data_IF_739919705515
#
_entry.id   IF_739919705515
#
_cell.length_a   1.000
_cell.length_b   1.000
_cell.length_c   1.000
_cell.angle_alpha   90.00
_cell.angle_beta   90.00
_cell.angle_gamma   90.00
#
_symmetry.space_group_name_H-M   'P 1'
#
loop_
_entity.id
_entity.type
_entity.pdbx_description
1 polymer ?
#
# COMPACT_ATOMS: atom_id res chain seq x y z
N UNK A 1 -5.37 10.55 -0.15
CA UNK A 1 -4.04 9.97 1.00
C UNK A 1 -2.92 10.58 0.61
N UNK A 2 -2.20 10.94 -0.52
CA UNK A 2 -0.65 11.31 -0.72
C UNK A 2 -0.79 12.45 0.66
N UNK A 3 -1.88 13.03 -0.20
CA UNK A 3 -1.16 14.95 0.46
C UNK A 3 -1.76 15.00 2.26
N UNK A 4 -2.10 13.44 2.93
CA UNK A 4 -2.90 13.94 3.96
C UNK A 4 -1.32 13.30 4.96
N UNK A 5 -0.58 12.32 4.72
CA UNK A 5 0.69 11.83 5.43
C UNK A 5 2.07 12.75 4.89
N UNK A 6 1.80 13.45 4.02
CA UNK A 6 2.98 14.49 3.44
C UNK A 6 2.49 16.46 4.35
N UNK A 7 1.26 16.27 4.86
CA UNK A 7 1.13 17.38 5.43
C UNK A 7 1.27 16.93 7.50
N UNK A 8 1.37 15.43 7.64
CA UNK A 8 1.92 15.25 9.08
C UNK A 8 3.29 14.74 9.06
N UNK A 9 4.06 14.89 8.37
CA UNK A 9 5.63 14.87 8.23
C UNK A 9 6.03 15.88 8.68
N UNK A 10 5.48 17.05 7.82
CA UNK A 10 6.57 18.52 8.10
C UNK A 10 5.99 19.03 9.51
N UNK A 11 5.10 18.90 10.41
CA UNK A 11 5.00 19.66 11.70
C UNK A 11 5.82 19.00 13.09
N UNK A 12 6.31 17.71 12.61
CA UNK A 12 6.72 16.88 13.30
C UNK A 12 6.12 16.41 14.70
N UNK A 13 4.62 16.61 14.68
CA UNK A 13 3.63 15.92 15.28
C UNK A 13 2.84 15.27 14.28
N UNK A 14 3.31 13.85 14.56
CA UNK A 14 1.99 13.39 13.80
C UNK A 14 0.40 12.98 13.75
N UNK A 15 0.00 13.72 14.77
CA UNK A 15 -1.39 13.83 15.28
C UNK A 15 -2.05 14.35 14.22
N UNK A 16 -3.62 14.00 13.43
CA UNK A 16 -4.16 14.42 12.93
C UNK A 16 -5.39 14.57 13.38
N UNK A 17 -6.45 15.83 13.08
CA UNK A 17 -7.82 15.53 13.62
C UNK A 17 -8.66 15.32 12.07
N UNK A 18 -9.18 13.51 12.62
CA UNK A 18 -9.87 13.03 11.46
C UNK A 18 -11.62 12.89 11.82
N UNK A 19 -12.50 13.54 11.27
CA UNK A 19 -13.62 13.57 11.57
C UNK A 19 -13.66 13.53 13.55
N UNK A 20 -13.80 14.60 13.97
CA UNK A 20 -13.51 15.15 15.45
C UNK A 20 -12.50 14.16 16.29
N UNK A 21 -11.78 13.26 15.79
CA UNK A 21 -11.16 12.28 16.61
C UNK A 21 -9.44 12.77 16.03
N UNK A 22 -9.04 12.32 17.23
CA UNK A 22 -7.54 12.74 17.10
C UNK A 22 -7.17 11.54 17.12
N UNK A 23 -5.82 11.02 15.99
CA UNK A 23 -5.44 10.25 15.51
C UNK A 23 -3.98 10.54 15.26
N UNK A 24 -2.65 9.51 16.19
CA UNK A 24 -1.94 9.73 15.59
C UNK A 24 -1.47 8.45 14.64
N UNK A 25 -0.80 9.10 13.49
CA UNK A 25 -0.46 7.78 12.20
C UNK A 25 1.17 7.81 12.73
N UNK A 26 1.24 6.30 12.33
CA UNK A 26 2.53 5.56 12.51
C UNK A 26 3.43 6.48 10.63
N UNK A 27 4.69 6.08 10.97
CA UNK A 27 5.51 6.43 10.06
C UNK A 27 5.03 5.81 9.14
N UNK A 28 5.13 6.56 7.30
CA UNK A 28 5.39 5.85 6.24
C UNK A 28 6.42 5.90 6.06
N UNK A 29 6.65 4.16 5.54
CA UNK A 29 8.10 3.85 4.68
C UNK A 29 8.05 4.51 3.25
N UNK A 30 9.82 4.81 3.12
CA UNK A 30 9.75 5.44 1.63
C UNK A 30 11.10 5.00 1.25
N UNK A 31 11.02 4.68 0.10
CA UNK A 31 11.32 3.38 -0.50
C UNK A 31 12.49 4.00 -1.88
N UNK A 32 14.05 3.86 -2.03
CA UNK A 32 15.01 4.70 -2.82
C UNK A 32 15.41 3.75 -4.15
N UNK A 33 14.78 2.83 -3.92
CA UNK A 33 15.17 1.54 -5.05
C UNK A 33 14.40 0.44 -4.72
N UNK A 34 14.44 -0.52 -6.16
CA UNK A 34 13.89 -1.36 -6.48
C UNK A 34 14.03 -2.87 -5.37
N UNK A 35 15.42 -3.05 -4.84
CA UNK A 35 15.81 -3.71 -4.30
C UNK A 35 14.78 -3.55 -2.55
N UNK A 36 14.99 -2.51 -2.16
CA UNK A 36 14.54 -2.15 -0.78
C UNK A 36 13.21 -2.58 -1.20
N UNK A 37 12.29 -2.16 -2.44
CA UNK A 37 10.83 -2.64 -2.10
C UNK A 37 10.63 -3.61 -2.72
N UNK A 38 11.77 -4.42 -2.91
CA UNK A 38 10.85 -6.02 -3.16
C UNK A 38 11.19 -6.66 -2.05
N UNK A 39 12.21 -6.26 -1.07
CA UNK A 39 12.64 -6.90 0.62
C UNK A 39 11.53 -6.63 1.37
N UNK A 40 10.99 -5.20 1.25
CA UNK A 40 10.01 -5.10 1.64
C UNK A 40 8.45 -5.97 1.22
N UNK A 41 8.29 -5.91 0.41
CA UNK A 41 7.22 -6.84 -0.11
C UNK A 41 7.13 -8.30 0.39
N UNK A 42 8.32 -9.23 0.30
CA UNK A 42 8.83 -9.85 0.60
C UNK A 42 8.14 -10.42 2.69
N UNK A 43 8.59 -9.24 3.22
CA UNK A 43 8.56 -8.83 4.43
C UNK A 43 7.76 -9.35 4.79
N UNK A 44 6.71 -8.06 4.12
CA UNK A 44 5.05 -8.41 4.28
C UNK A 44 4.57 -9.28 4.13
N UNK A 45 4.57 -10.12 2.93
CA UNK A 45 3.88 -11.58 2.56
C UNK A 45 4.32 -12.57 3.26
N UNK A 46 5.65 -12.33 4.08
CA UNK A 46 5.73 -13.70 4.80
C UNK A 46 5.40 -13.09 6.26
N UNK A 47 4.81 -12.24 6.95
CA UNK A 47 4.21 -11.58 8.02
C UNK A 47 3.01 -12.69 8.27
N UNK A 48 3.45 -13.08 9.43
CA UNK A 48 2.46 -13.88 10.23
C UNK A 48 0.73 -13.39 10.09
N UNK A 49 0.35 -12.62 9.94
CA UNK A 49 -1.08 -11.85 10.00
C UNK A 49 -1.16 -12.47 8.61
N UNK A 50 -0.58 -11.72 7.32
CA UNK A 50 -0.60 -11.86 5.94
C UNK A 50 -0.74 -13.37 5.99
N UNK A 51 0.25 -14.00 6.19
CA UNK A 51 0.20 -15.72 5.65
C UNK A 51 -0.68 -15.95 6.13
N UNK A 52 -1.74 -15.78 7.51
CA UNK A 52 -2.80 -16.30 7.99
C UNK A 52 -3.97 -16.09 7.15
N UNK A 53 -4.02 -14.89 6.86
CA UNK A 53 -5.31 -14.55 6.16
C UNK A 53 -4.98 -14.67 4.81
N UNK A 54 -3.90 -14.96 4.22
CA UNK A 54 -3.78 -14.83 2.89
C UNK A 54 -3.00 -16.27 2.22
N UNK A 55 -2.79 -17.48 2.94
CA UNK A 55 -2.22 -18.49 2.53
C UNK A 55 -1.89 -18.93 0.98
N UNK A 56 -2.38 -18.66 0.31
CA UNK A 56 -2.40 -19.09 -1.20
C UNK A 56 -1.72 -17.58 -2.03
N UNK A 57 -1.68 -16.87 -1.38
CA UNK A 57 -0.62 -15.87 -1.73
C UNK A 57 0.50 -16.17 -2.47
N UNK A 58 0.54 -15.81 -3.73
CA UNK A 58 2.22 -16.52 -4.33
C UNK A 58 2.84 -15.70 -4.48
N UNK A 59 4.40 -16.08 -4.66
CA UNK A 59 5.44 -15.14 -5.18
C UNK A 59 5.22 -13.57 -5.81
N UNK A 60 5.89 -12.61 -5.56
CA UNK A 60 5.38 -10.93 -6.02
C UNK A 60 6.53 -10.56 -6.44
N UNK A 61 7.13 -10.65 -7.67
CA UNK A 61 8.52 -9.67 -8.06
C UNK A 61 8.26 -8.00 -8.09
N UNK A 62 9.58 -7.35 -7.85
CA UNK A 62 9.44 -6.09 -8.16
C UNK A 62 10.32 -5.76 -9.26
N UNK A 63 9.73 -4.99 -10.06
CA UNK A 63 11.28 -4.69 -11.28
C UNK A 63 10.91 -3.40 -11.71
N UNK A 64 12.03 -2.53 -12.04
CA UNK A 64 11.98 -1.40 -12.50
C UNK A 64 11.49 -1.13 -13.89
N UNK A 65 10.57 -0.29 -13.92
CA UNK A 65 9.87 0.30 -15.29
C UNK A 65 10.57 1.69 -16.14
N UNK A 66 10.46 2.24 -17.09
CA UNK A 66 10.92 3.22 -17.66
C UNK A 66 9.82 3.89 -17.45
N UNK A 67 9.79 5.31 -17.38
CA UNK A 67 8.25 6.34 -17.37
C UNK A 67 8.03 6.82 -15.79
N UNK A 68 7.22 8.25 -15.77
CA UNK A 68 6.72 8.21 -14.77
C UNK A 68 5.08 7.90 -14.21
N UNK A 69 5.07 6.87 -15.39
CA UNK A 69 3.38 6.07 -14.60
C UNK A 69 4.23 5.49 -13.14
N UNK A 70 2.55 5.70 -12.38
CA UNK A 70 2.51 5.02 -10.98
C UNK A 70 3.26 3.51 -10.91
N UNK A 71 3.45 2.85 -9.80
CA UNK A 71 3.52 2.06 -9.34
C UNK A 71 2.19 0.65 -9.85
N UNK A 72 2.79 -0.47 -10.23
CA UNK A 72 1.65 -1.13 -11.29
C UNK A 72 1.72 -2.35 -10.65
N UNK A 73 0.79 -3.12 -10.44
CA UNK A 73 0.44 -4.66 -10.06
C UNK A 73 0.44 -5.02 -11.42
N UNK A 74 0.27 -6.30 -11.96
CA UNK A 74 0.26 -7.09 -13.52
C UNK A 74 0.62 -8.45 -12.61
N UNK A 75 -0.36 -9.44 -13.71
CA UNK A 75 -0.01 -10.97 -13.83
C UNK A 75 -0.35 -11.43 -14.74
N UNK A 76 0.54 -12.22 -15.06
CA UNK A 76 0.16 -13.37 -16.54
C UNK A 76 0.99 -14.78 -16.27
N UNK A 77 1.20 -15.32 -17.21
CA UNK A 77 1.67 -16.45 -17.22
C UNK A 77 3.19 -16.62 -16.61
N UNK A 78 4.03 -15.12 -16.93
CA UNK A 78 5.47 -15.78 -16.15
C UNK A 78 5.37 -14.85 -14.71
N UNK A 79 4.18 -14.85 -14.40
CA UNK A 79 3.79 -14.68 -12.72
C UNK A 79 2.96 -13.24 -12.41
N UNK A 80 3.13 -12.82 -10.89
CA UNK A 80 3.12 -11.87 -10.82
C UNK A 80 3.94 -10.56 -10.02
N UNK A 81 3.79 -9.33 -10.78
CA UNK A 81 4.80 -8.27 -10.80
C UNK A 81 4.46 -7.11 -10.54
N UNK A 82 5.32 -6.34 -9.98
CA UNK A 82 4.96 -4.63 -9.47
C UNK A 82 6.02 -4.23 -10.13
N UNK A 83 5.56 -3.29 -11.19
CA UNK A 83 6.50 -2.22 -11.99
C UNK A 83 6.76 -0.93 -11.56
N UNK A 84 7.31 -0.78 -10.76
CA UNK A 84 8.07 0.63 -9.96
C UNK A 84 9.10 1.69 -10.86
N UNK A 85 8.10 2.91 -10.80
CA UNK A 85 9.53 3.61 -11.58
C UNK A 85 10.48 3.68 -11.03
N UNK A 86 11.74 3.63 -12.23
CA UNK A 86 13.27 3.47 -12.44
C UNK A 86 13.44 4.57 -11.96
N UNK A 87 14.41 5.30 -11.12
CA UNK A 87 14.47 6.74 -11.24
C UNK A 87 15.89 7.05 -10.50
N UNK A 88 17.19 7.93 -10.67
CA UNK A 88 18.11 8.13 -9.91
C UNK A 88 17.99 9.54 -9.40
N UNK A 89 16.53 10.35 -9.03
CA UNK A 89 16.39 10.86 -8.59
C UNK A 89 15.33 11.37 -8.07
N UNK A 90 15.54 12.02 -6.37
CA UNK A 90 14.59 12.69 -5.26
C UNK A 90 13.53 12.56 -4.71
N UNK A 91 12.81 11.47 -5.74
CA UNK A 91 12.02 11.14 -5.29
C UNK A 91 11.89 9.79 -4.30
N UNK A 92 10.91 9.36 -3.52
CA UNK A 92 10.99 8.04 -2.73
C UNK A 92 9.72 7.11 -3.33
N UNK A 93 9.21 6.39 -2.84
CA UNK A 93 8.19 5.67 -3.50
C UNK A 93 7.62 5.02 -1.76
N UNK A 94 6.04 5.54 -2.06
CA UNK A 94 5.38 5.23 -0.48
C UNK A 94 4.84 3.98 -0.26
N UNK A 95 4.99 3.71 1.27
CA UNK A 95 4.68 2.55 1.48
C UNK A 95 2.90 1.75 1.30
N UNK A 96 2.42 3.45 1.11
CA UNK A 96 0.42 2.69 0.59
C UNK A 96 1.00 2.29 -0.24
N UNK A 97 1.49 2.77 -1.28
CA UNK A 97 1.94 3.33 -2.85
C UNK A 97 1.81 1.70 -3.00
N UNK A 98 2.93 0.77 -2.59
CA UNK A 98 3.36 -0.19 -2.31
C UNK A 98 2.05 -1.44 -2.00
N UNK A 99 1.77 -1.07 -0.86
CA UNK A 99 0.44 -1.62 0.27
C UNK A 99 -0.33 -1.84 -0.92
N UNK A 100 -0.86 -1.04 -2.02
CA UNK A 100 -1.94 -0.63 -2.81
C UNK A 100 -1.74 -1.77 -3.96
N UNK A 101 -0.64 -1.90 -4.49
CA UNK A 101 0.03 -2.83 -5.65
C UNK A 101 0.00 -4.47 -4.64
N UNK A 102 0.17 -4.52 -3.63
CA UNK A 102 0.16 -5.74 -2.98
C UNK A 102 -1.53 -6.72 -2.69
N UNK A 103 -1.88 -5.03 -2.53
CA UNK A 103 -3.87 -5.32 -2.39
C UNK A 103 -3.97 -6.05 -3.87
N UNK A 104 -3.72 -5.57 -4.56
CA UNK A 104 -4.57 -6.38 -5.98
C UNK A 104 -3.71 -7.13 -6.32
N UNK A 105 -2.32 -8.28 -5.97
CA UNK A 105 -2.11 -9.50 -5.91
C UNK A 105 -2.63 -10.09 -5.12
N UNK A 106 -2.99 -9.34 -3.97
CA UNK A 106 -4.30 -10.27 -2.57
C UNK A 106 -5.74 -10.47 -3.24
N UNK A 107 -6.03 -9.52 -4.13
CA UNK A 107 -7.03 -9.84 -4.40
C UNK A 107 -7.57 -9.40 -5.72
N UNK A 108 -8.14 -10.49 -6.21
CA UNK A 108 -8.23 -10.68 -8.04
C UNK A 108 -9.83 -10.07 -8.76
N UNK A 109 -10.02 -9.38 -7.19
CA UNK A 109 -11.64 -9.23 -7.83
C UNK A 109 -11.57 -8.02 -8.78
N UNK A 110 -13.24 -8.44 -9.72
CA UNK A 110 -13.76 -6.96 -10.54
C UNK A 110 -14.99 -6.35 -9.96
N UNK A 111 -14.78 -4.86 -9.95
CA UNK A 111 -13.85 -4.04 -10.76
C UNK A 111 -12.57 -4.21 -9.68
N UNK A 112 -11.78 -3.63 -10.33
CA UNK A 112 -10.19 -3.91 -9.82
C UNK A 112 -10.36 -2.99 -8.24
N UNK A 113 -10.78 -1.68 -8.27
CA UNK A 113 -11.16 -0.92 -6.83
C UNK A 113 -12.68 -1.41 -6.18
N UNK A 114 -13.48 -1.84 -6.40
CA UNK A 114 -14.52 -2.86 -6.09
C UNK A 114 -14.69 -3.07 -4.09
N UNK A 115 -15.68 -3.22 -3.64
CA UNK A 115 -15.75 -3.07 -2.43
C UNK A 115 -14.80 -4.70 -1.65
N UNK A 116 -14.30 -5.24 -2.97
CA UNK A 116 -13.56 -6.65 -2.26
C UNK A 116 -11.60 -6.27 -1.79
N UNK A 117 -11.90 -5.30 -2.91
CA UNK A 117 -10.45 -4.74 -3.02
C UNK A 117 -10.06 -3.50 -1.84
N UNK A 118 -11.30 -2.72 -1.71
CA UNK A 118 -11.04 -1.74 -0.44
C UNK A 118 -10.52 -2.45 0.75
N UNK A 119 -12.12 -3.58 1.07
CA UNK A 119 -11.80 -4.79 2.44
C UNK A 119 -10.26 -4.84 2.42
N UNK A 120 -9.85 -6.00 1.46
CA UNK A 120 -8.18 -6.35 0.95
C UNK A 120 -7.37 -5.36 1.92
N UNK A 121 -7.37 -4.31 0.93
CA UNK A 121 -6.63 -3.21 1.37
C UNK A 121 -6.57 -2.60 2.63
N UNK A 122 -7.61 -2.63 3.64
CA UNK A 122 -7.63 -2.28 4.39
C UNK A 122 -7.23 -2.76 5.73
N UNK A 123 -7.77 -3.77 5.66
CA UNK A 123 -7.35 -4.96 5.86
C UNK A 123 -5.42 -5.92 6.11
N UNK A 124 -4.80 -5.31 4.96
CA UNK A 124 -3.62 -5.18 4.70
C UNK A 124 -2.64 -4.17 5.33
N UNK A 125 -3.22 -3.03 5.52
CA UNK A 125 -2.55 -1.70 6.03
C UNK A 125 -2.45 -2.00 7.26
N UNK A 126 -3.96 -2.37 7.76
CA UNK A 126 -4.21 -2.49 9.55
C UNK A 126 -3.00 -3.69 9.73
N UNK A 127 -2.25 -5.02 8.84
CA UNK A 127 -1.90 -5.65 9.67
C UNK A 127 -0.46 -5.35 9.33
N UNK A 128 0.17 -4.41 8.60
CA UNK A 128 1.20 -4.17 8.18
C UNK A 128 1.32 -2.34 9.40
N UNK A 129 0.73 -1.44 9.07
CA UNK A 129 0.86 -0.12 9.33
C UNK A 129 0.00 0.20 10.62
N UNK A 130 -1.05 -0.58 10.84
CA UNK A 130 -1.72 -0.42 12.27
C UNK A 130 -3.45 -0.19 11.99
N UNK A 131 -4.11 -0.27 13.22
CA UNK A 131 -5.47 0.40 12.95
C UNK A 131 -5.70 1.68 12.29
N UNK A 132 -4.77 2.26 12.78
CA UNK A 132 -5.48 4.20 12.87
C UNK A 132 -4.93 4.56 10.94
N UNK A 133 -4.23 3.46 10.63
CA UNK A 133 -4.48 3.90 8.75
C UNK A 133 -5.49 2.96 8.33
N UNK A 134 -5.86 1.91 8.75
CA UNK A 134 -6.95 1.18 8.04
C UNK A 134 -8.54 1.68 8.28
N UNK A 135 -8.51 2.51 9.50
CA UNK A 135 -9.54 3.22 10.06
C UNK A 135 -9.55 4.55 8.48
N UNK A 136 -8.61 5.15 8.73
CA UNK A 136 -8.72 6.36 7.48
C UNK A 136 -8.78 5.99 6.49
N UNK A 137 -8.19 4.58 6.08
CA UNK A 137 -8.61 4.13 4.21
C UNK A 137 -10.36 3.89 4.62
N UNK A 138 -11.07 3.45 5.41
CA UNK A 138 -12.55 3.04 5.23
C UNK A 138 -12.84 4.09 5.10
N UNK A 139 -12.81 5.26 6.14
CA UNK A 139 -13.73 6.24 6.03
C UNK A 139 -13.27 7.00 4.79
N UNK A 140 -12.23 6.94 3.92
CA UNK A 140 -11.98 7.59 2.88
C UNK A 140 -12.37 6.84 1.97
N UNK A 141 -12.41 5.33 1.27
CA UNK A 141 -13.48 4.49 0.41
C UNK A 141 -14.61 5.17 0.79
N UNK A 142 -15.34 5.26 2.11
CA UNK A 142 -16.99 4.88 2.26
C UNK A 142 -17.18 6.13 1.82
N UNK A 143 -16.59 7.31 1.65
CA UNK A 143 -16.87 8.89 1.59
C UNK A 143 -17.12 8.28 -0.47
N UNK A 144 -15.86 8.09 -1.30
CA UNK A 144 -15.69 8.07 -2.27
C UNK A 144 -16.95 7.03 -3.04
N UNK A 145 -17.97 6.39 -1.91
CA UNK A 145 -18.70 5.36 -2.73
C UNK A 145 -18.60 3.90 -2.63
N UNK A 146 -17.53 3.40 -2.30
CA UNK A 146 -16.90 2.07 -1.84
C UNK A 146 -16.90 1.53 -1.07
N UNK A 147 -17.81 0.57 -0.60
CA UNK A 147 -18.16 -0.29 0.14
C UNK A 147 -18.32 -1.32 0.36
#
# INVERSE_FOLDING_TARGET
MRTLFDRVAEHGNRAIEFFGTNLTLPPEARFASVESVQRYVDDVLTLGSVRARWPTAGALSVRPRRGATAAHYSRDDAGAVIAVPDRHTTWALRELVVLHEVAHHLCDAEPPHGPQFVATFCELAEAVMGPEVAHVLRVVYAKEGVQ
#
